data_IF_513698108366
#
_entry.id   IF_513698108366
#
_cell.length_a   1.000
_cell.length_b   1.000
_cell.length_c   1.000
_cell.angle_alpha   90.00
_cell.angle_beta   90.00
_cell.angle_gamma   90.00
#
_symmetry.space_group_name_H-M   'P 1'
#
loop_
_entity.id
_entity.type
_entity.pdbx_description
1 polymer ?
#
# COMPACT_ATOMS: atom_id res chain seq x y z
N UNK A 1 -11.96 -11.34 15.19
CA UNK A 1 -11.37 -11.75 14.10
C UNK A 1 -10.88 -13.27 13.71
N UNK A 2 -11.97 -14.82 13.87
CA UNK A 2 -11.85 -15.66 14.19
C UNK A 2 -12.33 -16.41 12.44
N UNK A 3 -13.03 -15.49 12.36
CA UNK A 3 -14.25 -16.32 10.33
C UNK A 3 -12.98 -15.97 9.30
N UNK A 4 -12.43 -15.62 9.36
CA UNK A 4 -11.24 -15.16 8.09
C UNK A 4 -10.03 -15.65 8.53
N UNK A 5 -9.83 -16.86 8.52
CA UNK A 5 -8.40 -17.57 8.63
C UNK A 5 -8.00 -18.42 7.36
N UNK A 6 -7.08 -18.45 6.42
CA UNK A 6 -6.38 -19.63 5.56
C UNK A 6 -7.62 -20.04 4.80
N UNK A 7 -8.02 -18.82 4.00
CA UNK A 7 -8.95 -19.17 2.74
C UNK A 7 -7.79 -19.02 2.20
N UNK A 8 -7.28 -20.55 1.09
CA UNK A 8 -6.26 -20.57 0.77
C UNK A 8 -6.10 -20.19 -0.77
N UNK A 9 -6.97 -19.74 -1.69
CA UNK A 9 -7.46 -18.98 -2.64
C UNK A 9 -7.66 -17.48 -2.38
N UNK A 10 -7.91 -16.98 -1.54
CA UNK A 10 -8.16 -15.77 -1.38
C UNK A 10 -6.90 -14.88 -0.59
N UNK A 11 -6.98 -13.52 -1.50
CA UNK A 11 -6.07 -12.75 -1.10
C UNK A 11 -7.06 -11.35 -0.27
N UNK A 12 -5.79 -11.23 0.89
CA UNK A 12 -6.19 -9.60 1.70
C UNK A 12 -5.59 -8.81 1.77
N UNK A 13 -5.33 -7.84 0.47
CA UNK A 13 -4.32 -6.71 0.44
C UNK A 13 -4.70 -5.94 1.36
N UNK A 14 -3.79 -5.71 2.21
CA UNK A 14 -3.94 -4.26 3.00
C UNK A 14 -3.29 -2.92 2.69
N UNK A 15 -4.16 -1.39 2.63
CA UNK A 15 -3.46 -0.39 2.77
C UNK A 15 -2.39 0.24 3.32
N UNK A 16 -1.18 0.03 2.79
CA UNK A 16 0.21 1.15 3.37
C UNK A 16 -0.02 2.35 2.52
N UNK A 17 -0.25 3.45 2.90
CA UNK A 17 0.00 4.58 2.85
C UNK A 17 1.49 4.81 2.42
N UNK A 18 2.74 4.30 3.67
CA UNK A 18 3.86 5.05 3.84
C UNK A 18 4.86 3.86 4.62
N UNK A 19 5.87 4.03 4.59
CA UNK A 19 6.74 2.48 5.47
C UNK A 19 6.13 2.09 6.33
N UNK A 20 6.13 3.21 7.26
CA UNK A 20 5.82 3.19 8.73
C UNK A 20 4.42 2.00 9.10
N UNK A 21 3.49 2.00 7.93
CA UNK A 21 2.37 1.38 7.42
C UNK A 21 2.42 -0.14 7.04
N UNK A 22 3.35 0.24 6.08
CA UNK A 22 3.96 -1.02 5.74
C UNK A 22 4.48 -2.06 6.63
N UNK A 23 5.78 -1.79 7.31
CA UNK A 23 6.24 -2.42 8.67
C UNK A 23 5.25 -2.46 9.42
N UNK A 24 4.01 -1.81 9.55
CA UNK A 24 2.84 -2.60 10.97
C UNK A 24 1.91 -4.04 9.92
N UNK A 25 1.68 -3.42 8.76
CA UNK A 25 0.89 -4.26 8.11
C UNK A 25 1.92 -5.78 7.68
N UNK A 26 2.86 -5.74 7.84
CA UNK A 26 4.67 -6.72 7.75
C UNK A 26 4.56 -7.87 9.26
N UNK A 27 4.25 -7.01 9.66
CA UNK A 27 4.44 -7.32 11.20
C UNK A 27 2.75 -8.07 11.50
N UNK A 28 1.88 -7.40 11.69
CA UNK A 28 0.55 -7.95 11.00
C UNK A 28 0.10 -9.25 10.38
N UNK A 29 1.15 -9.52 9.52
CA UNK A 29 1.44 -10.78 8.84
C UNK A 29 0.88 -11.01 7.34
N UNK A 30 0.76 -9.60 7.04
CA UNK A 30 -0.39 -8.80 5.75
C UNK A 30 0.74 -10.07 4.47
N UNK A 31 -0.03 -10.64 3.45
CA UNK A 31 0.78 -11.40 2.64
C UNK A 31 0.68 -10.39 1.09
N UNK A 32 -0.07 -9.44 0.94
CA UNK A 32 -0.01 -8.19 -0.26
C UNK A 32 -0.43 -6.92 0.37
N UNK A 33 -0.09 -5.96 -0.15
CA UNK A 33 -0.03 -4.49 0.31
C UNK A 33 -0.58 -3.86 -0.87
N UNK A 34 -1.39 -2.71 -0.79
CA UNK A 34 -1.59 -1.92 -1.67
C UNK A 34 -1.45 -0.33 -1.18
N UNK A 35 -1.00 0.21 -2.11
CA UNK A 35 -0.42 1.91 -2.77
C UNK A 35 -2.00 2.64 -2.88
N UNK A 36 -1.85 3.90 -2.90
CA UNK A 36 -3.10 4.89 -4.03
C UNK A 36 -2.59 6.24 -4.09
N UNK A 37 -2.38 5.76 -5.53
CA UNK A 37 -2.05 7.52 -6.51
C UNK A 37 -3.32 7.95 -7.03
N UNK A 38 -3.13 9.52 -7.27
CA UNK A 38 -4.05 10.00 -8.29
C UNK A 38 -3.10 10.41 -9.46
N UNK A 39 -4.76 10.50 -10.67
CA UNK A 39 -4.32 10.61 -11.95
C UNK A 39 -4.62 12.61 -11.70
N UNK A 40 -5.13 13.10 -10.76
CA UNK A 40 -5.86 14.20 -10.46
C UNK A 40 -4.88 15.02 -9.54
N UNK A 41 -4.27 16.26 -9.65
CA UNK A 41 -3.15 17.22 -9.04
C UNK A 41 -4.16 17.54 -7.63
N UNK A 42 -5.21 18.09 -7.92
CA UNK A 42 -6.48 18.68 -7.37
C UNK A 42 -7.37 17.68 -6.57
N UNK A 43 -7.16 16.20 -6.75
CA UNK A 43 -7.55 15.24 -6.25
C UNK A 43 -6.35 14.92 -5.11
N UNK A 44 -5.20 15.04 -5.28
CA UNK A 44 -4.04 14.79 -4.56
C UNK A 44 -3.94 15.44 -3.76
N UNK A 45 -4.23 16.47 -4.03
CA UNK A 45 -3.53 17.87 -3.37
C UNK A 45 -4.98 17.94 -1.85
N UNK A 46 -5.84 17.46 -2.53
CA UNK A 46 -7.51 17.45 -1.23
C UNK A 46 -6.93 16.24 -0.62
N UNK A 47 -6.99 15.00 -1.01
CA UNK A 47 -6.70 13.73 0.13
C UNK A 47 -5.48 13.39 0.82
N UNK A 48 -4.02 13.74 0.49
CA UNK A 48 -3.16 13.94 1.16
C UNK A 48 -2.12 14.68 0.95
N UNK A 49 -2.52 15.88 0.83
CA UNK A 49 -1.97 17.60 0.76
C UNK A 49 -0.58 17.80 0.19
N UNK A 50 -0.34 16.62 -1.03
CA UNK A 50 0.82 16.65 -2.08
C UNK A 50 0.33 16.38 -3.50
N UNK A 51 1.50 16.71 -4.09
CA UNK A 51 1.76 16.23 -5.59
C UNK A 51 1.27 15.27 -5.75
N UNK A 52 1.12 15.06 -7.56
CA UNK A 52 1.26 13.56 -7.73
C UNK A 52 2.67 12.86 -7.28
N UNK A 53 4.01 13.64 -7.86
CA UNK A 53 5.31 13.10 -8.06
C UNK A 53 5.69 12.71 -6.69
N UNK A 54 5.22 14.00 -5.75
CA UNK A 54 5.62 13.84 -4.15
C UNK A 54 5.41 12.01 -3.45
N UNK A 55 3.72 12.08 -4.04
CA UNK A 55 3.31 10.50 -3.62
C UNK A 55 4.03 9.52 -4.03
N UNK A 56 4.36 9.57 -5.32
CA UNK A 56 4.78 8.78 -6.02
C UNK A 56 6.64 8.36 -5.67
N UNK A 57 7.06 9.54 -5.35
CA UNK A 57 8.13 9.32 -4.17
C UNK A 57 8.41 8.50 -2.85
N UNK A 58 7.30 8.85 -2.25
CA UNK A 58 6.49 8.16 -1.10
C UNK A 58 6.76 7.12 -1.25
N UNK A 59 5.60 6.68 -2.17
CA UNK A 59 5.63 4.78 -2.88
C UNK A 59 6.68 4.37 -3.17
N UNK A 60 7.69 5.13 -3.53
CA UNK A 60 9.01 4.04 -4.57
C UNK A 60 9.37 3.51 -2.64
N UNK A 61 9.94 4.34 -1.82
CA UNK A 61 9.92 3.72 -0.11
C UNK A 61 9.33 2.14 -0.44
N UNK A 62 8.24 2.51 0.06
CA UNK A 62 7.11 1.27 0.25
C UNK A 62 7.24 0.04 -0.78
N UNK A 63 7.05 0.64 -1.89
CA UNK A 63 7.58 -0.54 -3.10
C UNK A 63 8.70 -1.07 -2.74
N UNK A 64 10.11 -0.54 -2.62
CA UNK A 64 11.38 -1.12 -2.44
C UNK A 64 11.70 -2.31 -1.08
N UNK A 65 10.84 -1.61 0.02
CA UNK A 65 10.73 -2.32 0.88
C UNK A 65 9.71 -3.59 0.55
N UNK A 66 8.23 -3.85 -0.03
CA UNK A 66 7.66 -5.02 -0.09
C UNK A 66 8.65 -5.39 -1.12
N UNK A 67 9.32 -5.48 -2.04
CA UNK A 67 10.23 -6.13 -2.76
C UNK A 67 11.63 -6.70 -1.94
N UNK A 68 12.01 -6.38 -1.29
CA UNK A 68 12.90 -7.00 -0.60
C UNK A 68 12.49 -8.13 0.25
N UNK A 69 10.92 -8.31 0.61
CA UNK A 69 10.35 -9.12 1.19
C UNK A 69 9.30 -10.08 0.83
N UNK A 70 9.95 -9.77 -0.39
CA UNK A 70 9.04 -10.40 -1.78
C UNK A 70 7.02 -10.16 -1.41
N UNK A 71 6.88 -9.29 -1.21
CA UNK A 71 5.58 -8.94 -0.60
C UNK A 71 5.54 -7.90 -2.29
N UNK A 72 4.14 -8.55 -2.71
CA UNK A 72 3.11 -8.21 -3.80
C UNK A 72 2.68 -6.81 -3.49
N UNK A 73 3.05 -5.84 -4.29
CA UNK A 73 2.07 -4.68 -4.22
C UNK A 73 1.20 -4.10 -4.83
N UNK A 74 0.03 -3.91 -4.77
CA UNK A 74 -1.21 -3.39 -5.94
C UNK A 74 -1.54 -1.70 -5.85
N UNK A 75 -1.35 -1.33 -6.88
CA UNK A 75 -1.42 -0.02 -7.00
C UNK A 75 -2.98 0.15 -7.55
N UNK A 76 -3.48 1.29 -6.77
CA UNK A 76 -4.78 2.16 -7.44
C UNK A 76 -4.65 3.34 -8.12
N UNK A 77 -5.23 3.57 -8.65
CA UNK A 77 -5.11 5.29 -9.38
C UNK A 77 -6.76 5.79 -9.11
N UNK A 78 -6.68 6.70 -8.79
CA UNK A 78 -8.15 7.80 -8.96
C UNK A 78 -8.27 9.13 -9.24
#
# INVERSE_FOLDING_TARGET
>A
MEAIRNVEAARFPVLTPNLKGFEAAVAAGAKEVAIFASASEAFSKSNINCSIKDSLTRYSDVTFAARKVSIPVRGYIF
#
